data_IF_551577985721
#
_entry.id   IF_551577985721
#
_cell.length_a   1.000
_cell.length_b   1.000
_cell.length_c   1.000
_cell.angle_alpha   90.00
_cell.angle_beta   90.00
_cell.angle_gamma   90.00
#
_symmetry.space_group_name_H-M   'P 1'
#
loop_
_entity.id
_entity.type
_entity.pdbx_description
1 polymer ?
#
# COMPACT_ATOMS: atom_id res chain seq x y z
N UNK A 1 -6.79 -15.25 -2.89
CA UNK A 1 -6.71 -14.36 -2.10
C UNK A 1 -8.43 -13.99 -1.96
N UNK A 2 -8.66 -14.03 -0.74
CA UNK A 2 -9.65 -13.93 0.33
C UNK A 2 -9.84 -12.43 0.22
N UNK A 3 -11.29 -11.61 0.16
CA UNK A 3 -11.22 -10.07 0.28
C UNK A 3 -11.10 -9.57 1.78
N UNK A 4 -10.29 -8.42 1.76
CA UNK A 4 -9.77 -7.84 2.54
C UNK A 4 -10.60 -6.69 3.22
N UNK A 5 -10.76 -6.53 4.25
CA UNK A 5 -11.15 -4.81 4.47
C UNK A 5 -10.47 -3.36 3.59
N UNK A 6 -10.97 -2.24 4.05
CA UNK A 6 -10.22 -1.47 3.27
C UNK A 6 -8.66 -1.18 4.26
N UNK A 7 -8.40 -1.04 5.25
CA UNK A 7 -7.26 -0.77 6.35
C UNK A 7 -6.45 -1.53 5.95
N UNK A 8 -6.94 -3.01 5.83
CA UNK A 8 -5.52 -4.04 6.14
C UNK A 8 -4.92 -4.21 4.40
N UNK A 9 -6.49 -3.49 3.26
CA UNK A 9 -5.90 -3.79 1.97
C UNK A 9 -4.81 -2.91 1.95
N UNK A 10 -5.50 -1.33 2.42
CA UNK A 10 -4.13 0.02 2.38
C UNK A 10 -2.87 -0.24 2.86
N UNK A 11 -2.87 -1.32 4.12
CA UNK A 11 -1.62 -1.72 4.55
C UNK A 11 -0.75 -2.95 3.28
N UNK A 12 -1.48 -3.36 2.86
CA UNK A 12 -0.50 -4.73 1.67
C UNK A 12 0.19 -3.55 0.70
N UNK A 13 -1.29 -2.24 0.15
CA UNK A 13 -0.44 -1.19 -0.87
C UNK A 13 0.88 -0.79 -0.74
N UNK A 14 0.45 -0.23 0.60
CA UNK A 14 1.64 0.63 1.33
C UNK A 14 2.97 -0.40 1.16
N UNK A 15 2.68 -1.21 1.87
CA UNK A 15 3.80 -2.18 2.02
C UNK A 15 4.19 -2.45 0.90
N UNK A 16 4.03 -2.91 -0.20
CA UNK A 16 4.35 -3.42 -1.75
C UNK A 16 5.33 -1.62 -2.47
N UNK A 17 4.22 -0.88 -1.93
CA UNK A 17 4.99 -0.05 -2.62
C UNK A 17 6.64 0.71 -1.91
N UNK A 18 6.21 0.21 -0.67
CA UNK A 18 7.87 0.85 0.26
C UNK A 18 8.76 -0.42 -0.05
N UNK A 19 8.63 -1.38 -1.02
CA UNK A 19 9.49 -2.73 -0.99
C UNK A 19 9.65 -3.09 -2.38
N UNK A 20 9.22 -2.09 -3.76
CA UNK A 20 9.17 -2.78 -4.70
C UNK A 20 10.01 -2.50 -5.60
N UNK A 21 11.44 -1.83 -5.37
CA UNK A 21 12.57 -1.42 -5.90
C UNK A 21 13.73 -2.46 -4.89
N UNK A 22 12.79 -3.30 -4.00
CA UNK A 22 14.12 -4.04 -3.12
C UNK A 22 14.67 -3.40 -2.24
N UNK A 23 14.36 -2.43 -1.73
CA UNK A 23 14.57 -1.92 -0.53
C UNK A 23 13.57 -1.51 0.02
N UNK A 24 13.71 -0.88 1.86
CA UNK A 24 12.58 -0.69 2.26
C UNK A 24 13.19 0.13 3.48
N UNK A 25 13.32 1.44 3.34
CA UNK A 25 13.34 2.32 3.96
C UNK A 25 13.20 2.69 5.39
N UNK A 26 14.02 3.22 6.24
CA UNK A 26 13.40 3.51 7.39
C UNK A 26 12.66 4.55 7.40
N UNK A 27 12.61 5.62 6.90
CA UNK A 27 11.54 6.28 6.48
C UNK A 27 10.31 6.47 5.92
N UNK A 28 10.37 5.43 5.44
CA UNK A 28 8.85 4.57 4.20
C UNK A 28 8.48 3.85 5.90
N UNK A 29 8.84 3.18 5.99
CA UNK A 29 8.91 2.13 7.44
C UNK A 29 7.75 2.94 8.38
N UNK A 30 8.58 3.86 8.94
CA UNK A 30 7.53 4.99 9.81
C UNK A 30 6.02 5.67 9.39
N UNK A 31 6.17 5.35 7.97
CA UNK A 31 4.80 6.24 7.17
C UNK A 31 4.01 5.06 7.56
N UNK A 32 4.33 3.46 7.38
CA UNK A 32 3.53 2.32 7.66
C UNK A 32 2.85 2.60 8.64
N UNK A 33 3.83 2.83 9.66
CA UNK A 33 3.70 2.10 10.95
C UNK A 33 2.66 3.56 11.59
N UNK A 34 2.48 4.77 10.91
CA UNK A 34 2.01 5.64 11.42
C UNK A 34 0.35 5.18 10.86
N UNK A 35 0.15 5.16 9.42
CA UNK A 35 -0.64 4.54 8.47
C UNK A 35 -1.74 3.67 9.71
N UNK A 36 -0.73 2.38 10.09
CA UNK A 36 -1.30 1.70 10.62
C UNK A 36 -2.01 1.97 12.49
N UNK A 37 -1.39 3.30 12.64
CA UNK A 37 -2.02 3.44 14.48
C UNK A 37 -3.32 4.44 13.91
N UNK A 38 -2.94 5.25 12.71
CA UNK A 38 -4.40 5.87 12.15
C UNK A 38 -5.25 4.76 12.03
N UNK A 39 -5.64 3.94 11.29
CA UNK A 39 -6.47 2.60 11.00
C UNK A 39 -6.60 2.36 11.97
N UNK A 40 -6.38 1.26 13.15
CA UNK A 40 -6.06 0.55 13.57
C UNK A 40 -5.97 1.22 15.24
N UNK A 41 -7.22 1.88 16.14
CA UNK A 41 -6.93 2.45 17.49
C UNK A 41 -6.74 0.98 18.27
N UNK A 42 -6.78 0.00 18.34
CA UNK A 42 -6.03 -1.45 18.70
C UNK A 42 -5.29 -1.91 18.31
N UNK A 43 -4.28 -2.63 19.56
CA UNK A 43 -3.51 -3.81 18.68
C UNK A 43 -4.22 -5.08 17.77
N UNK A 44 -3.96 -5.14 16.35
CA UNK A 44 -4.19 -5.93 15.50
C UNK A 44 -3.34 -6.93 15.29
N UNK A 45 -3.62 -7.86 15.14
CA UNK A 45 -2.74 -8.60 14.89
C UNK A 45 -2.91 -8.92 12.89
N UNK A 46 -1.41 -8.58 12.34
CA UNK A 46 -1.26 -8.22 11.23
C UNK A 46 0.11 -9.47 10.94
N UNK A 47 0.09 -10.46 11.46
CA UNK A 47 1.33 -11.62 11.23
C UNK A 47 1.06 -12.56 10.26
N UNK A 48 -0.08 -12.77 9.48
CA UNK A 48 -0.56 -13.94 8.87
C UNK A 48 -0.47 -12.88 7.45
N UNK A 49 -0.62 -11.80 7.51
CA UNK A 49 -0.89 -10.71 6.38
C UNK A 49 0.69 -9.83 6.26
N UNK A 50 1.65 -9.97 6.69
CA UNK A 50 3.22 -10.15 6.97
C UNK A 50 3.74 -11.07 6.42
N UNK A 51 3.30 -12.01 6.67
CA UNK A 51 4.21 -13.79 6.15
C UNK A 51 3.57 -14.04 4.13
N UNK A 52 2.21 -13.11 4.40
CA UNK A 52 1.43 -13.16 2.76
C UNK A 52 2.14 -12.46 2.17
N UNK A 53 2.62 -10.92 2.34
CA UNK A 53 3.48 -10.39 2.05
C UNK A 53 5.10 -10.39 1.61
N UNK A 54 5.45 -11.16 2.33
CA UNK A 54 7.04 -11.77 2.50
C UNK A 54 7.05 -13.20 1.84
N UNK A 55 6.06 -13.64 1.81
CA UNK A 55 6.01 -15.04 0.41
C UNK A 55 5.99 -14.48 -0.64
N UNK A 56 5.38 -13.54 -1.00
CA UNK A 56 5.18 -13.33 -2.52
C UNK A 56 6.19 -13.13 -3.39
N UNK A 57 6.35 -13.52 -4.78
CA UNK A 57 7.59 -13.52 -5.70
C UNK A 57 7.46 -11.96 -6.47
N UNK A 58 8.17 -11.11 -6.93
CA UNK A 58 8.18 -10.32 -7.45
C UNK A 58 7.30 -9.93 -8.97
N UNK A 59 7.23 -11.11 -9.71
CA UNK A 59 6.06 -11.70 -10.17
C UNK A 59 4.47 -11.17 -10.07
N UNK A 60 4.31 -11.48 -8.85
CA UNK A 60 3.05 -12.28 -7.90
C UNK A 60 2.91 -10.37 -7.49
N UNK A 61 3.69 -9.44 -7.58
CA UNK A 61 3.33 -7.94 -6.95
C UNK A 61 2.18 -7.54 -7.69
N UNK A 62 1.96 -7.11 -8.86
CA UNK A 62 1.35 -6.64 -9.56
C UNK A 62 -0.10 -6.94 -9.55
N UNK A 63 -0.24 -8.40 -9.20
CA UNK A 63 -1.46 -8.90 -9.54
C UNK A 63 -2.31 -8.95 -7.72
N UNK A 64 -1.26 -9.07 -6.99
CA UNK A 64 -1.39 -8.66 -5.34
C UNK A 64 -1.87 -7.18 -5.10
N UNK A 65 -1.33 -6.48 -5.44
CA UNK A 65 -1.46 -5.29 -5.80
C UNK A 65 -2.67 -4.54 -6.33
N UNK A 66 -2.90 -4.62 -7.25
CA UNK A 66 -3.94 -4.51 -7.93
C UNK A 66 -5.43 -5.39 -7.32
N UNK A 67 -5.43 -6.18 -6.90
CA UNK A 67 -6.41 -6.91 -5.94
C UNK A 67 -6.67 -6.28 -4.64
N UNK A 68 -5.71 -5.69 -3.49
CA UNK A 68 -6.08 -5.15 -2.82
C UNK A 68 -6.07 -3.42 -2.86
N UNK A 69 -5.63 -3.16 -4.24
CA UNK A 69 -6.65 -1.93 -4.70
C UNK A 69 -7.73 -1.76 -5.52
N UNK A 70 -8.43 -3.17 -5.59
CA UNK A 70 -9.84 -3.40 -5.50
C UNK A 70 -10.57 -3.42 -4.63
N UNK A 71 -10.23 -4.01 -3.39
CA UNK A 71 -11.02 -4.25 -2.22
C UNK A 71 -10.53 -3.04 -1.28
N UNK A 72 -9.71 -1.93 -1.72
CA UNK A 72 -9.69 -0.63 -0.83
C UNK A 72 -11.07 -0.02 -1.83
N UNK A 73 -11.20 0.14 -3.02
CA UNK A 73 -12.11 0.86 -3.85
C UNK A 73 -13.59 0.51 -3.86
N UNK A 74 -13.43 -0.92 -3.31
CA UNK A 74 -14.67 -1.58 -2.90
C UNK A 74 -15.11 -1.05 -1.37
N UNK A 75 -14.44 -0.59 -0.71
CA UNK A 75 -15.09 -0.23 1.13
C UNK A 75 -14.15 1.12 0.88
N UNK A 76 -13.74 2.03 0.81
CA UNK A 76 -13.69 3.39 0.59
C UNK A 76 -14.56 4.47 -0.07
N UNK A 77 -14.59 5.63 0.17
CA UNK A 77 -15.45 6.85 -0.13
C UNK A 77 -13.95 7.51 -1.00
N UNK A 78 -14.40 8.62 -2.13
CA UNK A 78 -13.89 8.91 -2.71
C UNK A 78 -12.24 9.53 -2.52
N UNK A 79 -13.18 10.35 -1.14
CA UNK A 79 -12.19 11.43 -0.55
C UNK A 79 -11.25 10.87 0.43
N UNK A 80 -11.32 9.33 1.12
CA UNK A 80 -10.74 8.54 1.26
C UNK A 80 -9.59 7.62 0.56
N UNK A 81 -10.31 7.60 -0.91
CA UNK A 81 -8.95 7.25 -1.98
C UNK A 81 -8.05 8.16 -2.19
N UNK A 82 -8.62 9.55 -2.10
CA UNK A 82 -7.68 10.83 -2.52
C UNK A 82 -6.78 11.14 -1.39
N UNK A 83 -7.21 11.26 -0.35
CA UNK A 83 -6.20 10.73 1.16
C UNK A 83 -4.95 10.05 1.15
N UNK A 84 -5.96 8.62 1.11
CA UNK A 84 -4.28 7.33 0.34
C UNK A 84 -3.89 7.80 -0.76
N UNK A 85 -4.22 8.11 -1.79
CA UNK A 85 -2.93 8.69 -3.12
C UNK A 85 -2.25 9.62 -2.21
N UNK A 86 -2.80 10.41 -1.66
CA UNK A 86 -1.98 11.52 -1.19
C UNK A 86 -0.65 11.22 -0.27
N UNK A 87 -0.95 10.13 0.57
CA UNK A 87 -0.51 9.81 1.50
C UNK A 87 0.54 8.25 1.41
N UNK A 88 -0.10 7.59 0.18
CA UNK A 88 1.47 6.96 -0.63
C UNK A 88 2.17 7.41 -1.94
N UNK A 89 2.08 8.94 -2.03
CA UNK A 89 3.20 9.71 -2.93
C UNK A 89 3.82 10.28 -1.45
N UNK A 90 3.42 10.68 -0.36
CA UNK A 90 4.37 10.90 0.83
C UNK A 90 5.47 10.05 1.01
N UNK A 91 4.64 8.43 1.08
CA UNK A 91 5.74 7.34 1.35
C UNK A 91 6.81 6.84 0.46
N UNK A 92 6.39 7.49 -1.14
CA UNK A 92 7.21 6.66 -2.31
C UNK A 92 8.33 7.81 -2.91
N UNK A 93 8.70 9.17 -1.75
CA UNK A 93 9.49 10.40 -1.50
C UNK A 93 10.09 10.65 -0.10
N UNK A 94 9.85 9.50 1.07
CA UNK A 94 10.12 9.54 2.25
C UNK A 94 11.76 9.42 2.28
N UNK A 95 12.14 8.73 1.80
CA UNK A 95 13.81 8.75 1.57
C UNK A 95 14.50 9.62 0.39
N UNK A 96 13.65 10.76 -0.12
CA UNK A 96 14.07 11.86 -1.59
C UNK A 96 14.54 10.71 -2.67
N UNK A 97 14.08 9.94 -2.79
CA UNK A 97 14.10 8.92 -3.98
C UNK A 97 13.37 8.12 -4.29
N UNK A 98 12.44 8.18 -5.83
CA UNK A 98 11.13 7.79 -6.15
C UNK A 98 12.37 6.92 -7.67
N UNK A 99 12.17 6.12 -7.17
CA UNK A 99 12.09 4.79 -8.51
C UNK A 99 11.02 4.50 -9.60
N UNK A 100 11.61 4.00 -10.55
CA UNK A 100 10.80 3.70 -12.11
C UNK A 100 9.67 2.60 -11.47
N UNK A 101 10.21 1.89 -10.38
CA UNK A 101 9.24 0.81 -9.84
C UNK A 101 8.14 1.23 -8.79
N UNK A 102 8.79 2.02 -7.92
CA UNK A 102 7.67 3.03 -7.22
C UNK A 102 6.51 4.08 -7.68
N UNK A 103 7.17 4.25 -9.28
CA UNK A 103 6.17 5.31 -9.71
C UNK A 103 5.74 4.63 -10.01
N UNK A 104 5.63 3.61 -11.19
CA UNK A 104 4.85 2.23 -11.73
C UNK A 104 3.69 2.09 -10.75
N UNK A 105 4.16 1.70 -9.73
CA UNK A 105 3.36 1.16 -8.60
C UNK A 105 2.09 1.99 -8.45
N UNK A 106 2.41 3.26 -8.19
CA UNK A 106 2.32 3.98 -7.75
C UNK A 106 0.81 5.03 -8.48
N UNK A 107 1.11 5.17 -9.91
CA UNK A 107 0.82 5.13 -11.12
C UNK A 107 -0.61 4.03 -11.54
N UNK A 108 -0.41 2.95 -11.52
CA UNK A 108 -1.09 1.71 -11.62
C UNK A 108 -2.57 2.39 -10.57
N UNK A 109 -2.17 2.47 -9.02
CA UNK A 109 -2.99 2.68 -8.64
C UNK A 109 -4.19 3.49 -8.32
N UNK A 110 -3.24 5.02 -9.40
CA UNK A 110 -4.34 6.02 -9.68
C UNK A 110 -5.07 5.33 -10.74
N UNK A 111 -4.65 5.07 -11.41
CA UNK A 111 -5.49 4.45 -12.76
C UNK A 111 -6.54 3.48 -12.28
N UNK A 112 -6.39 3.12 -11.17
CA UNK A 112 -7.33 1.43 -11.22
C UNK A 112 -8.41 2.08 -10.19
N UNK A 113 -8.12 3.80 -9.45
CA UNK A 113 -9.17 4.13 -8.64
C UNK A 113 -9.76 5.43 -9.68
N UNK A 114 -9.35 5.80 -10.63
CA UNK A 114 -9.85 6.64 -11.67
C UNK A 114 -9.46 8.18 -11.54
N UNK A 115 -8.05 8.30 -10.70
CA UNK A 115 -7.97 9.60 -9.92
C UNK A 115 -6.35 10.29 -11.29
N UNK A 116 -6.81 11.17 -11.16
CA UNK A 116 -6.30 12.39 -12.24
C UNK A 116 -4.70 12.55 -11.70
#
# INVERSE_FOLDING_TARGET
MQKSNKSIAGYHLLMILSSVDGEFAPEEGMLVQQYLADEFPFKINLDDELETIALLKPEEWKAHFEFHGRCFLDDSTEKERLNFIKFAKTLIKADDKVTDEEHTFYVILKNLWNIK
#
